data_IF_462678205939
#
_entry.id   IF_462678205939
#
_cell.length_a   1.000
_cell.length_b   1.000
_cell.length_c   1.000
_cell.angle_alpha   90.00
_cell.angle_beta   90.00
_cell.angle_gamma   90.00
#
_symmetry.space_group_name_H-M   'P 1'
#
loop_
_entity.id
_entity.type
_entity.pdbx_description
1 polymer ?
#
# COMPACT_ATOMS: atom_id res chain seq x y z
N UNK A 1 -3.62 1.57 -84.43
CA UNK A 1 -2.99 1.28 -84.89
C UNK A 1 -1.34 1.28 -84.43
N UNK A 2 -0.24 0.65 -84.58
CA UNK A 2 0.93 0.52 -84.45
C UNK A 2 1.54 1.24 -83.43
N UNK A 3 2.22 0.60 -82.56
CA UNK A 3 3.63 1.23 -81.76
C UNK A 3 4.66 1.34 -82.94
N UNK A 4 5.87 1.72 -82.92
CA UNK A 4 7.16 1.18 -82.06
C UNK A 4 8.05 2.11 -81.24
N UNK A 5 8.44 2.23 -79.94
CA UNK A 5 9.45 1.39 -79.82
C UNK A 5 11.06 1.41 -80.52
N UNK A 6 11.94 1.62 -79.70
CA UNK A 6 13.82 1.66 -80.19
C UNK A 6 14.13 1.88 -78.64
N UNK A 7 15.18 0.80 -78.75
CA UNK A 7 16.10 0.44 -77.32
C UNK A 7 17.25 0.85 -78.01
N UNK A 8 18.42 1.09 -76.84
CA UNK A 8 20.13 1.67 -76.72
C UNK A 8 20.96 1.03 -77.29
N UNK A 9 22.05 1.53 -77.49
CA UNK A 9 23.30 1.40 -76.53
C UNK A 9 23.88 2.47 -76.60
N UNK A 10 25.26 3.13 -75.78
CA UNK A 10 26.64 2.51 -75.61
C UNK A 10 26.47 2.83 -74.63
N UNK A 11 28.04 2.02 -73.90
CA UNK A 11 29.11 2.68 -73.18
C UNK A 11 30.49 3.10 -73.67
N UNK A 12 30.94 4.64 -73.21
CA UNK A 12 32.82 4.46 -73.49
C UNK A 12 33.05 5.50 -72.06
N UNK A 13 34.70 4.88 -71.98
CA UNK A 13 34.77 5.13 -70.96
C UNK A 13 36.75 5.06 -71.03
N UNK A 14 37.78 5.78 -70.25
CA UNK A 14 37.84 6.32 -70.02
C UNK A 14 39.25 7.43 -70.09
N UNK A 15 39.38 8.67 -69.47
CA UNK A 15 40.72 9.20 -69.39
C UNK A 15 41.33 9.83 -68.20
N UNK A 16 42.24 10.01 -67.63
CA UNK A 16 42.75 9.92 -66.37
C UNK A 16 43.32 11.61 -66.33
N UNK A 17 42.95 11.95 -64.91
CA UNK A 17 44.20 12.86 -64.62
C UNK A 17 44.29 12.83 -62.92
N UNK A 18 45.16 11.89 -62.81
CA UNK A 18 46.03 11.91 -61.22
C UNK A 18 46.75 13.80 -61.52
N UNK A 19 47.03 14.38 -60.26
CA UNK A 19 46.78 13.34 -58.69
C UNK A 19 47.37 14.66 -58.00
N UNK A 20 47.21 14.74 -56.53
CA UNK A 20 47.46 14.85 -55.28
C UNK A 20 46.82 15.69 -54.02
N UNK A 21 46.58 14.83 -53.47
CA UNK A 21 46.00 14.89 -52.12
C UNK A 21 47.07 15.68 -50.90
N UNK A 22 46.85 16.50 -50.06
CA UNK A 22 47.97 16.57 -49.03
C UNK A 22 47.95 16.00 -48.05
N UNK A 23 48.97 15.35 -47.13
CA UNK A 23 49.18 14.46 -46.54
C UNK A 23 48.86 14.44 -45.60
N UNK A 24 48.43 13.01 -44.72
CA UNK A 24 48.19 12.66 -43.60
C UNK A 24 48.31 13.32 -42.14
N UNK A 25 47.85 14.20 -41.77
CA UNK A 25 47.90 14.49 -40.04
C UNK A 25 47.57 13.46 -39.32
N UNK A 26 47.99 12.69 -38.91
CA UNK A 26 47.58 11.43 -37.62
C UNK A 26 46.75 12.44 -37.06
N UNK A 27 45.54 12.14 -37.06
CA UNK A 27 44.80 12.43 -35.31
C UNK A 27 45.08 11.45 -35.05
N UNK A 28 45.51 12.05 -33.45
CA UNK A 28 46.08 11.44 -32.14
C UNK A 28 44.72 10.57 -31.37
N UNK A 29 45.15 9.21 -31.57
CA UNK A 29 43.78 7.97 -30.85
C UNK A 29 43.02 8.81 -30.08
N UNK A 30 41.86 9.09 -30.06
CA UNK A 30 40.94 9.87 -28.69
C UNK A 30 40.42 8.42 -28.38
N UNK A 31 41.27 8.25 -27.73
CA UNK A 31 40.64 6.81 -26.19
C UNK A 31 40.08 8.14 -25.05
N UNK A 32 39.28 8.86 -25.76
CA UNK A 32 38.08 9.84 -24.68
C UNK A 32 37.36 8.68 -24.44
N UNK A 33 37.85 7.68 -23.75
CA UNK A 33 36.48 6.99 -22.92
C UNK A 33 36.03 7.70 -22.24
N UNK A 34 34.40 8.19 -22.83
CA UNK A 34 33.15 8.84 -22.51
C UNK A 34 33.05 8.28 -20.89
N UNK A 35 33.33 8.45 -19.53
CA UNK A 35 33.10 7.77 -18.36
C UNK A 35 31.95 7.28 -18.35
N UNK A 36 31.14 5.79 -18.89
CA UNK A 36 29.81 5.50 -18.60
C UNK A 36 28.84 5.92 -17.67
N UNK A 37 27.84 6.68 -16.97
CA UNK A 37 27.86 7.16 -16.59
C UNK A 37 26.49 6.09 -15.56
N UNK A 38 27.56 5.74 -13.80
CA UNK A 38 26.59 4.51 -13.64
C UNK A 38 25.09 4.69 -13.93
N UNK A 39 24.71 3.11 -14.68
CA UNK A 39 23.60 3.05 -15.03
C UNK A 39 22.27 2.96 -13.50
N UNK A 40 21.87 3.70 -13.29
CA UNK A 40 20.86 3.75 -12.10
C UNK A 40 19.74 2.49 -11.74
N UNK A 41 19.76 1.66 -10.75
CA UNK A 41 18.94 0.64 -10.66
C UNK A 41 17.68 1.35 -10.57
N UNK A 42 16.33 -0.07 -10.49
CA UNK A 42 15.21 0.70 -10.35
C UNK A 42 15.16 1.10 -8.87
N UNK A 43 16.10 0.52 -8.08
CA UNK A 43 15.54 1.21 -7.04
C UNK A 43 16.02 2.57 -6.39
N UNK A 44 16.83 2.98 -7.17
CA UNK A 44 17.67 4.41 -7.61
C UNK A 44 16.25 4.97 -8.12
N UNK A 45 15.81 4.67 -9.08
CA UNK A 45 14.86 5.69 -9.99
C UNK A 45 14.02 6.09 -9.41
N UNK A 46 13.22 4.74 -8.59
CA UNK A 46 12.04 5.20 -8.10
C UNK A 46 12.13 6.01 -6.39
N UNK A 47 13.03 5.85 -5.93
CA UNK A 47 13.78 6.53 -4.78
C UNK A 47 13.88 8.08 -5.30
N UNK A 48 14.44 8.74 -6.40
CA UNK A 48 14.53 10.08 -7.00
C UNK A 48 13.21 10.00 -7.43
N UNK A 49 12.32 9.42 -7.93
CA UNK A 49 10.83 10.20 -8.36
C UNK A 49 10.29 10.29 -7.33
N UNK A 50 10.17 9.40 -5.81
CA UNK A 50 9.69 10.33 -4.46
C UNK A 50 10.17 10.83 -4.05
N UNK A 51 11.64 11.66 -3.79
CA UNK A 51 12.50 12.37 -3.86
C UNK A 51 12.26 13.95 -4.07
N UNK A 52 11.86 13.75 -5.72
CA UNK A 52 11.23 14.62 -6.63
C UNK A 52 9.67 14.98 -6.03
N UNK A 53 8.82 14.55 -6.53
CA UNK A 53 7.58 14.89 -5.69
C UNK A 53 7.65 15.26 -4.12
N UNK A 54 8.44 14.93 -3.16
CA UNK A 54 8.89 15.10 -1.88
C UNK A 54 8.88 16.86 -1.64
N UNK A 55 10.30 16.89 -2.81
CA UNK A 55 10.51 18.27 -2.79
C UNK A 55 9.69 19.59 -3.19
N UNK A 56 9.02 19.19 -4.21
CA UNK A 56 7.78 20.01 -4.85
C UNK A 56 6.95 20.58 -3.64
N UNK A 57 6.58 19.46 -2.82
CA UNK A 57 5.74 19.64 -1.25
C UNK A 57 6.19 20.79 -0.31
N UNK A 58 7.71 20.14 -0.04
CA UNK A 58 8.64 21.24 0.69
C UNK A 58 8.61 22.50 -0.24
N UNK A 59 8.74 22.50 -1.46
CA UNK A 59 8.87 23.95 -1.79
C UNK A 59 8.16 25.00 -1.53
N UNK A 60 6.86 24.07 -2.15
CA UNK A 60 5.00 24.99 -1.84
C UNK A 60 5.09 25.36 -0.28
N UNK A 61 5.55 24.31 0.91
CA UNK A 61 5.52 24.75 2.15
C UNK A 61 6.46 25.79 2.69
N UNK A 62 7.83 25.70 1.94
CA UNK A 62 9.10 26.50 2.36
C UNK A 62 8.89 28.11 1.80
N UNK A 63 8.45 28.06 0.77
CA UNK A 63 7.95 29.28 -0.14
C UNK A 63 6.99 30.13 0.50
N UNK A 64 5.79 29.81 1.26
CA UNK A 64 4.54 30.39 1.71
C UNK A 64 5.25 31.52 2.58
N UNK A 65 3.95 32.45 2.98
CA UNK A 65 4.20 33.30 3.93
C UNK A 65 3.97 32.57 5.79
N UNK A 66 4.69 32.74 6.60
CA UNK A 66 4.63 32.50 7.95
C UNK A 66 3.12 32.02 8.61
N UNK A 67 2.23 32.78 8.00
CA UNK A 67 0.70 32.44 8.81
C UNK A 67 0.18 31.42 7.88
N UNK A 68 0.25 31.27 6.07
CA UNK A 68 0.04 30.54 6.08
C UNK A 68 0.89 28.95 6.23
N UNK A 69 1.97 29.33 6.36
CA UNK A 69 2.66 27.90 6.64
C UNK A 69 1.97 27.06 7.95
N UNK A 70 1.61 28.03 8.73
CA UNK A 70 0.41 27.52 10.16
C UNK A 70 -0.23 26.95 9.84
N UNK A 71 -1.15 27.51 8.62
CA UNK A 71 -2.62 26.60 7.96
C UNK A 71 -2.33 25.34 7.69
N UNK A 72 -0.97 25.19 6.31
CA UNK A 72 -0.60 24.19 5.96
C UNK A 72 -0.02 23.47 6.37
N UNK A 73 0.23 23.33 7.69
CA UNK A 73 0.92 22.64 9.38
C UNK A 73 -0.27 21.72 9.92
N UNK A 74 -1.51 22.87 10.31
CA UNK A 74 -2.76 22.55 10.72
C UNK A 74 -3.49 21.18 10.80
N UNK A 75 -3.62 20.01 11.61
CA UNK A 75 -4.47 19.00 11.31
C UNK A 75 -5.51 19.10 11.25
N UNK A 76 -5.84 18.44 9.67
CA UNK A 76 -7.43 19.24 9.83
C UNK A 76 -8.37 18.34 10.25
N UNK A 77 -8.63 18.13 11.15
CA UNK A 77 -9.35 17.14 12.54
C UNK A 77 -10.60 16.74 11.84
N UNK A 78 -11.46 18.13 11.43
CA UNK A 78 -12.91 18.08 11.06
C UNK A 78 -12.96 17.23 9.71
N UNK A 79 -12.32 17.37 8.77
CA UNK A 79 -12.25 16.61 7.81
C UNK A 79 -11.96 15.03 7.92
N UNK A 80 -11.08 14.69 8.76
CA UNK A 80 -10.59 13.21 9.04
C UNK A 80 -11.58 12.91 10.20
N UNK A 81 -12.67 13.10 10.91
CA UNK A 81 -13.57 12.54 11.56
C UNK A 81 -14.39 12.51 10.41
N UNK A 82 -15.31 13.74 9.98
CA UNK A 82 -16.36 13.62 8.64
C UNK A 82 -15.81 11.97 7.86
N UNK A 83 -14.52 11.89 7.51
CA UNK A 83 -13.94 10.53 6.98
C UNK A 83 -14.55 9.28 7.23
N UNK A 84 -14.12 9.67 8.42
CA UNK A 84 -13.99 8.45 9.21
C UNK A 84 -15.19 7.75 9.69
N UNK A 85 -15.88 8.72 10.37
CA UNK A 85 -17.95 8.27 10.69
C UNK A 85 -18.31 7.97 9.70
N UNK A 86 -17.97 8.38 8.22
CA UNK A 86 -18.88 7.80 7.12
C UNK A 86 -18.49 6.47 6.44
N UNK A 87 -17.11 6.56 6.67
CA UNK A 87 -16.30 5.32 5.88
C UNK A 87 -16.63 3.91 7.49
N UNK A 88 -17.31 3.96 8.50
CA UNK A 88 -17.90 3.27 9.61
C UNK A 88 -19.12 2.79 8.82
N UNK A 89 -19.96 3.67 8.09
CA UNK A 89 -21.54 3.94 7.88
C UNK A 89 -21.57 3.09 6.58
N UNK A 90 -20.74 3.48 5.82
CA UNK A 90 -20.78 3.15 4.17
C UNK A 90 -19.70 3.30 3.47
N UNK A 91 -19.08 2.36 2.26
CA UNK A 91 -17.81 1.82 1.77
C UNK A 91 -18.43 2.48 0.36
N UNK A 92 -17.90 2.74 -0.81
CA UNK A 92 -17.73 2.38 -1.68
C UNK A 92 -17.48 0.94 -2.13
N UNK A 93 -18.04 0.48 -3.73
CA UNK A 93 -17.86 -0.61 -4.30
C UNK A 93 -16.47 -0.92 -4.18
N UNK A 94 -15.63 -0.07 -4.93
CA UNK A 94 -14.07 -0.25 -4.86
C UNK A 94 -13.50 -1.10 -3.29
N UNK A 95 -14.43 -1.23 -2.40
CA UNK A 95 -13.78 -1.78 -1.09
C UNK A 95 -13.95 -3.38 -1.05
N UNK A 96 -14.45 -3.94 -2.26
CA UNK A 96 -14.81 -5.36 -2.04
C UNK A 96 -13.10 -6.04 -1.92
N UNK A 97 -12.13 -5.47 -2.28
CA UNK A 97 -10.70 -6.14 -1.84
C UNK A 97 -10.24 -6.47 -0.86
N UNK A 98 -11.23 -5.52 0.13
CA UNK A 98 -11.13 -5.66 1.49
C UNK A 98 -12.23 -6.09 2.48
N UNK A 99 -13.10 -7.20 1.50
CA UNK A 99 -14.34 -7.65 2.54
C UNK A 99 -13.45 -9.14 3.37
N UNK A 100 -12.46 -9.21 3.03
CA UNK A 100 -11.70 -10.79 4.32
C UNK A 100 -11.05 -9.54 5.40
N UNK A 101 -11.14 -8.09 5.44
CA UNK A 101 -10.56 -7.50 6.18
C UNK A 101 -11.77 -6.16 7.18
N UNK A 102 -12.68 -6.65 6.98
CA UNK A 102 -13.94 -5.77 7.71
C UNK A 102 -13.48 -5.45 8.86
N UNK A 103 -13.03 -6.25 10.17
CA UNK A 103 -12.51 -5.99 11.17
C UNK A 103 -11.38 -5.14 11.61
N UNK A 104 -10.33 -5.23 10.53
CA UNK A 104 -9.59 -4.05 9.85
C UNK A 104 -10.07 -2.60 9.70
N UNK A 105 -11.28 -2.62 8.82
CA UNK A 105 -11.40 -1.61 8.59
C UNK A 105 -12.16 -0.67 10.23
N UNK A 106 -13.18 -1.60 10.59
CA UNK A 106 -13.24 -1.00 11.94
C UNK A 106 -12.29 -0.33 12.39
N UNK A 107 -11.24 -1.21 13.20
CA UNK A 107 -10.10 -0.77 14.00
C UNK A 107 -9.61 0.22 13.42
N UNK A 108 -9.11 0.24 12.03
CA UNK A 108 -8.52 2.07 11.48
C UNK A 108 -9.31 2.97 11.55
N UNK A 109 -10.85 2.87 11.28
CA UNK A 109 -11.51 4.16 11.56
C UNK A 109 -12.01 4.09 13.20
N UNK A 110 -12.24 3.23 13.95
CA UNK A 110 -12.85 3.24 15.43
C UNK A 110 -11.05 4.22 16.27
N UNK A 111 -9.94 4.01 16.09
CA UNK A 111 -8.67 3.72 16.68
C UNK A 111 -8.22 5.56 16.26
N UNK A 112 -8.33 5.64 14.47
CA UNK A 112 -8.37 7.03 14.41
C UNK A 112 -9.33 7.93 14.71
N UNK A 113 -10.54 7.91 14.70
CA UNK A 113 -11.37 8.23 15.92
C UNK A 113 -11.09 8.62 17.50
N UNK A 114 -10.70 7.85 18.00
CA UNK A 114 -10.01 7.49 19.36
C UNK A 114 -8.53 8.43 19.10
N UNK A 115 -7.58 8.65 18.83
CA UNK A 115 -6.43 9.55 18.32
C UNK A 115 -6.78 10.91 18.16
N UNK A 116 -8.07 10.76 17.46
CA UNK A 116 -8.55 12.32 17.49
C UNK A 116 -9.39 13.31 18.34
N UNK A 117 -9.22 12.00 19.33
CA UNK A 117 -10.08 12.69 20.88
C UNK A 117 -11.81 12.66 20.40
N UNK A 118 -12.45 12.00 19.64
CA UNK A 118 -13.92 11.85 19.09
C UNK A 118 -14.44 10.73 19.81
N UNK A 119 -15.80 10.71 19.82
CA UNK A 119 -16.28 9.96 20.17
C UNK A 119 -17.48 9.28 20.05
N UNK A 120 -17.80 8.08 19.31
CA UNK A 120 -18.85 7.20 18.93
C UNK A 120 -20.29 7.67 18.91
N UNK A 121 -21.16 7.76 18.40
CA UNK A 121 -22.70 7.69 18.66
C UNK A 121 -22.63 6.71 19.05
N UNK A 122 -23.95 6.55 20.36
CA UNK A 122 -24.58 5.23 20.89
C UNK A 122 -25.33 4.02 19.75
N UNK A 123 -25.92 4.48 18.74
CA UNK A 123 -26.55 4.13 17.26
C UNK A 123 -24.73 3.11 16.67
N UNK A 124 -24.08 4.02 16.75
CA UNK A 124 -22.60 3.15 16.01
C UNK A 124 -22.25 2.91 16.39
N UNK A 125 -21.92 2.67 17.92
CA UNK A 125 -21.26 1.41 18.66
C UNK A 125 -21.89 0.04 18.71
N UNK A 126 -23.59 0.77 19.06
CA UNK A 126 -23.91 -0.52 18.72
C UNK A 126 -24.18 -1.37 17.63
N UNK A 127 -23.75 -0.38 16.60
CA UNK A 127 -23.76 -1.08 14.99
C UNK A 127 -22.74 -1.70 15.07
N UNK A 128 -21.50 -1.10 15.22
CA UNK A 128 -19.72 -1.92 15.21
C UNK A 128 -20.07 -3.36 16.21
N UNK A 129 -20.83 -3.01 17.44
CA UNK A 129 -20.50 -4.52 18.06
C UNK A 129 -21.19 -5.54 17.82
N UNK A 130 -22.75 -5.46 17.09
CA UNK A 130 -23.56 -6.46 16.29
C UNK A 130 -22.48 -6.71 15.10
N UNK A 131 -22.15 -5.70 14.78
CA UNK A 131 -21.05 -6.66 13.37
C UNK A 131 -20.15 -7.52 13.51
N UNK A 132 -19.10 -6.98 14.95
CA UNK A 132 -18.29 -7.68 14.81
C UNK A 132 -18.93 -9.04 15.76
N UNK A 133 -19.80 -9.09 16.77
CA UNK A 133 -20.49 -10.22 16.87
C UNK A 133 -20.87 -11.62 16.03
N UNK A 134 -21.43 -10.72 14.96
CA UNK A 134 -21.57 -11.59 13.67
C UNK A 134 -20.33 -11.52 13.15
N UNK A 135 -18.81 -11.66 12.76
CA UNK A 135 -18.08 -11.96 12.16
C UNK A 135 -17.20 -13.01 13.46
N UNK A 136 -17.47 -13.51 14.16
CA UNK A 136 -16.92 -14.37 15.79
C UNK A 136 -17.40 -15.65 15.32
N UNK A 137 -16.19 -16.31 14.83
CA UNK A 137 -16.45 -18.02 15.03
C UNK A 137 -17.07 -18.46 16.34
N UNK A 138 -17.95 -19.94 16.12
CA UNK A 138 -18.30 -20.60 17.09
C UNK A 138 -17.22 -21.41 18.16
N UNK A 139 -16.55 -21.27 17.30
CA UNK A 139 -15.12 -21.85 18.39
C UNK A 139 -14.20 -20.71 18.50
N UNK A 140 -14.25 -20.02 18.14
CA UNK A 140 -13.09 -18.91 18.37
C UNK A 140 -12.49 -18.06 17.40
N UNK A 141 -12.18 -17.05 17.88
CA UNK A 141 -11.36 -15.94 16.72
C UNK A 141 -12.64 -15.49 15.83
N UNK A 142 -12.31 -14.19 15.62
CA UNK A 142 -13.08 -13.47 14.32
C UNK A 142 -12.50 -13.88 12.98
N UNK A 143 -13.36 -13.82 11.98
CA UNK A 143 -13.12 -13.90 10.62
C UNK A 143 -13.15 -12.51 9.88
N UNK A 144 -12.62 -12.09 8.61
CA UNK A 144 -12.81 -11.09 7.94
C UNK A 144 -14.19 -10.22 7.53
N UNK A 145 -14.94 -11.22 8.07
CA UNK A 145 -16.47 -11.15 7.93
C UNK A 145 -17.70 -11.90 8.16
N UNK A 146 -19.18 -11.45 8.30
CA UNK A 146 -19.50 -12.61 9.03
C UNK A 146 -19.70 -14.25 7.82
N UNK A 147 -19.45 -15.12 8.52
CA UNK A 147 -19.43 -16.61 8.22
C UNK A 147 -18.15 -17.02 7.54
N UNK A 148 -17.01 -16.27 7.52
CA UNK A 148 -15.60 -16.14 6.81
C UNK A 148 -14.78 -16.75 8.22
N UNK A 149 -14.27 -17.50 7.61
CA UNK A 149 -12.67 -18.50 8.65
C UNK A 149 -12.37 -17.45 9.62
N UNK A 150 -11.98 -18.06 11.06
CA UNK A 150 -11.52 -17.39 11.47
C UNK A 150 -10.25 -17.27 11.97
N UNK A 151 -9.62 -15.88 11.94
CA UNK A 151 -7.88 -15.70 11.49
C UNK A 151 -7.61 -14.50 12.56
N UNK A 152 -6.14 -14.46 13.00
CA UNK A 152 -5.18 -13.78 14.23
C UNK A 152 -5.77 -12.64 13.71
N UNK A 153 -5.20 -12.32 12.28
CA UNK A 153 -4.87 -10.47 12.38
C UNK A 153 -6.23 -9.90 12.43
N UNK A 154 -7.24 -10.48 12.16
CA UNK A 154 -9.02 -9.87 12.03
C UNK A 154 -9.35 -10.30 13.65
N UNK A 155 -8.99 -10.91 14.64
CA UNK A 155 -8.93 -11.53 15.57
C UNK A 155 -8.47 -10.16 16.54
N UNK A 156 -7.26 -9.65 15.95
CA UNK A 156 -6.60 -8.39 16.56
C UNK A 156 -7.56 -7.68 16.09
N UNK A 157 -7.45 -6.98 15.17
CA UNK A 157 -8.75 -5.64 14.63
C UNK A 157 -9.65 -5.89 15.56
N UNK A 158 -11.04 -6.74 15.51
CA UNK A 158 -11.95 -7.14 16.44
C UNK A 158 -11.78 -6.56 17.77
N UNK A 159 -11.00 -7.29 18.67
CA UNK A 159 -10.62 -6.87 19.90
C UNK A 159 -9.95 -6.10 20.00
N UNK A 160 -9.06 -5.14 19.27
CA UNK A 160 -8.63 -3.54 19.48
C UNK A 160 -9.68 -2.88 19.92
N UNK A 161 -10.72 -2.94 18.60
CA UNK A 161 -11.86 -2.39 18.05
C UNK A 161 -12.80 -1.99 19.53
N UNK A 162 -13.25 -3.72 19.64
CA UNK A 162 -13.86 -3.21 21.31
C UNK A 162 -13.44 -3.04 21.81
N UNK A 163 -11.84 -3.44 22.34
CA UNK A 163 -11.12 -2.51 23.75
C UNK A 163 -11.02 -1.10 23.35
N UNK A 164 -11.13 -0.45 22.16
CA UNK A 164 -10.81 1.11 22.26
C UNK A 164 -12.56 1.55 22.10
N UNK A 165 -13.27 0.67 21.93
CA UNK A 165 -14.65 1.34 22.23
C UNK A 165 -14.88 1.27 23.84
N UNK A 166 -14.20 -0.12 24.57
CA UNK A 166 -14.40 0.59 26.14
C UNK A 166 -15.72 0.51 26.74
N UNK A 167 -16.58 0.28 26.47
CA UNK A 167 -18.19 -0.14 26.51
C UNK A 167 -18.30 -1.61 27.38
N UNK A 168 -18.90 -1.57 28.66
CA UNK A 168 -19.05 -2.84 29.09
C UNK A 168 -20.22 -3.72 27.77
N UNK A 169 -20.70 -3.17 27.15
CA UNK A 169 -21.22 -3.97 25.76
C UNK A 169 -20.76 -4.63 24.84
N UNK A 170 -19.71 -4.04 24.60
CA UNK A 170 -18.05 -3.85 23.53
C UNK A 170 -17.17 -5.12 24.53
N UNK A 171 -16.85 -4.80 25.27
CA UNK A 171 -16.13 -5.75 26.06
C UNK A 171 -16.66 -7.37 26.47
N UNK A 172 -18.16 -6.78 27.15
CA UNK A 172 -18.59 -7.95 27.42
C UNK A 172 -19.05 -9.18 26.02
N UNK A 173 -18.87 -8.61 24.68
CA UNK A 173 -18.74 -9.34 23.59
C UNK A 173 -18.15 -10.13 23.17
N UNK A 174 -16.74 -10.32 23.78
CA UNK A 174 -15.35 -11.09 23.77
C UNK A 174 -15.39 -12.17 24.53
N UNK A 175 -15.76 -13.30 23.39
CA UNK A 175 -16.08 -14.61 24.06
C UNK A 175 -14.40 -15.37 24.68
N UNK A 176 -13.70 -14.32 25.94
CA UNK A 176 -12.75 -14.92 26.00
C UNK A 176 -12.15 -16.76 25.88
N UNK A 177 -12.88 -17.42 26.81
CA UNK A 177 -12.90 -18.89 26.83
C UNK A 177 -12.85 -19.86 24.95
N UNK A 178 -13.37 -19.01 24.37
CA UNK A 178 -13.36 -19.17 22.82
C UNK A 178 -12.21 -18.47 22.17
N UNK A 179 -11.66 -17.39 22.61
CA UNK A 179 -10.47 -16.79 22.01
C UNK A 179 -9.18 -17.66 22.16
N UNK A 180 -9.26 -18.18 23.43
CA UNK A 180 -8.46 -18.76 24.06
C UNK A 180 -8.12 -20.13 23.76
N UNK A 181 -9.09 -20.61 23.36
CA UNK A 181 -8.69 -21.98 22.19
C UNK A 181 -8.63 -21.87 21.17
N UNK A 182 -9.04 -21.11 20.50
CA UNK A 182 -8.44 -20.35 18.99
C UNK A 182 -7.24 -20.06 19.30
N UNK A 183 -6.68 -19.53 19.71
CA UNK A 183 -4.70 -19.34 20.29
C UNK A 183 -4.47 -20.45 20.71
N UNK A 184 -4.82 -21.25 20.97
CA UNK A 184 -3.85 -22.89 21.63
C UNK A 184 -4.26 -23.72 20.00
N UNK A 185 -5.26 -23.22 18.98
CA UNK A 185 -5.35 -24.26 17.98
C UNK A 185 -4.40 -23.67 17.08
N UNK A 186 -4.06 -22.61 16.67
CA UNK A 186 -3.24 -21.53 16.09
C UNK A 186 -1.86 -21.54 16.92
N UNK A 187 -1.22 -22.12 17.72
CA UNK A 187 -0.27 -22.33 18.55
C UNK A 187 0.66 -23.66 17.51
N UNK A 188 1.70 -23.18 17.27
CA UNK A 188 2.61 -24.47 16.46
C UNK A 188 4.06 -25.12 17.05
N UNK A 189 3.94 -26.34 16.71
CA UNK A 189 5.02 -26.86 17.26
C UNK A 189 6.18 -26.22 17.35
N UNK A 190 6.48 -25.51 16.44
CA UNK A 190 8.06 -24.80 16.19
C UNK A 190 7.79 -23.65 17.70
N UNK A 191 6.84 -23.31 18.16
CA UNK A 191 6.73 -22.17 19.33
C UNK A 191 6.32 -20.94 18.52
N UNK A 192 6.14 -20.75 17.37
CA UNK A 192 5.31 -19.39 16.22
C UNK A 192 3.29 -20.05 16.27
N UNK A 193 2.88 -18.59 15.49
CA UNK A 193 1.44 -19.12 15.75
C UNK A 193 1.07 -19.27 13.94
N UNK A 194 0.34 -19.96 13.52
CA UNK A 194 -0.45 -19.87 12.35
C UNK A 194 -1.48 -18.80 11.87
N UNK A 195 -1.75 -17.98 11.07
CA UNK A 195 -2.71 -16.94 11.11
C UNK A 195 -4.41 -17.52 10.86
N UNK A 196 -4.37 -18.28 10.68
CA UNK A 196 -5.80 -19.78 10.65
C UNK A 196 -5.13 -20.56 10.46
N UNK A 197 -6.33 -21.76 10.47
CA UNK A 197 -6.27 -22.99 10.53
C UNK A 197 -5.89 -23.64 8.80
N UNK A 198 -4.63 -24.18 8.72
CA UNK A 198 -4.03 -24.26 7.30
C UNK A 198 -3.42 -23.40 6.90
N UNK A 199 -3.39 -21.60 7.43
CA UNK A 199 -2.31 -20.41 6.78
C UNK A 199 -1.09 -20.79 7.01
N UNK A 200 -0.77 -19.97 6.73
CA UNK A 200 0.60 -19.24 6.83
C UNK A 200 0.99 -19.16 8.72
N UNK A 201 2.96 -19.04 8.40
CA UNK A 201 3.32 -18.90 9.86
C UNK A 201 4.54 -17.58 9.99
N UNK A 202 4.16 -16.56 9.66
CA UNK A 202 5.44 -15.53 10.27
C UNK A 202 5.37 -15.13 11.59
N UNK A 203 6.21 -13.35 11.87
CA UNK A 203 6.09 -12.56 13.03
C UNK A 203 4.79 -12.21 13.15
N UNK A 204 3.68 -11.84 12.09
CA UNK A 204 2.45 -11.32 12.63
C UNK A 204 1.75 -12.07 13.68
N UNK A 205 1.55 -13.35 12.90
CA UNK A 205 1.07 -14.28 13.52
C UNK A 205 1.26 -14.24 15.18
N UNK A 206 2.31 -14.33 15.81
CA UNK A 206 3.29 -14.10 17.56
C UNK A 206 2.31 -12.92 17.51
N UNK A 207 2.62 -11.36 16.90
CA UNK A 207 2.30 -10.36 17.79
C UNK A 207 0.81 -10.55 17.76
N UNK A 208 -0.37 -10.58 17.11
CA UNK A 208 -1.50 -10.68 16.80
C UNK A 208 -2.24 -11.52 17.94
N UNK A 209 -1.45 -13.15 17.50
CA UNK A 209 -1.39 -13.91 19.43
C UNK A 209 -1.73 -13.47 20.39
N UNK A 210 -0.47 -12.89 20.85
CA UNK A 210 0.24 -12.33 22.60
C UNK A 210 -0.83 -11.09 22.32
N UNK A 211 -0.89 -9.93 21.55
CA UNK A 211 -1.50 -9.08 21.56
C UNK A 211 -3.27 -9.14 22.09
N UNK A 212 -3.67 -10.17 21.55
CA UNK A 212 -4.86 -10.17 22.05
C UNK A 212 -4.80 -11.62 23.28
N UNK A 213 -4.07 -11.81 23.90
CA UNK A 213 -3.90 -12.81 24.78
C UNK A 213 -3.73 -12.36 25.87
N UNK A 214 -3.04 -10.68 25.60
CA UNK A 214 -2.95 -9.83 27.11
C UNK A 214 -4.16 -8.89 27.26
N UNK A 215 -4.80 -8.89 26.66
CA UNK A 215 -6.14 -7.65 27.16
C UNK A 215 -7.44 -8.83 27.63
#
# INVERSE_FOLDING_TARGET
GTQPSGGPPASAAPMDSSSQSPPAGGDPSEDGAAAELPRLTVTQVEQMKVEARVADIYRVLFDAAPNAKSVMLELWRDQHVEYLTKGLRHLAPSFHVLDANRPWLCYWMVHGLAVLDETLDDDLENDIVDFLSRCQDKHGGYGGGPGQLPHLATSYAAVNTLVTIGSERALSSIKRDNLYKFMLLMKDKSGAFRMHDGGEIDVRACYTAISVSFL
#
